data_IF_825015743700
#
_entry.id   IF_825015743700
#
_cell.length_a   1.000
_cell.length_b   1.000
_cell.length_c   1.000
_cell.angle_alpha   90.00
_cell.angle_beta   90.00
_cell.angle_gamma   90.00
#
_symmetry.space_group_name_H-M   'P 1'
#
loop_
_entity.id
_entity.type
_entity.pdbx_description
1 polymer ?
#
# COMPACT_ATOMS: atom_id res chain seq x y z
N UNK A 1 -15.14 11.60 17.41
CA UNK A 1 -15.86 10.01 17.51
C UNK A 1 -14.37 9.41 18.11
N UNK A 2 -14.82 8.01 18.92
CA UNK A 2 -13.56 7.38 19.38
C UNK A 2 -13.86 5.97 18.12
N UNK A 3 -12.35 6.10 17.64
CA UNK A 3 -11.80 5.42 16.26
C UNK A 3 -11.53 4.18 17.08
N UNK A 4 -11.32 3.35 16.93
CA UNK A 4 -10.72 1.47 17.36
C UNK A 4 -10.14 1.07 15.96
N UNK A 5 -8.51 1.00 15.61
CA UNK A 5 -8.07 0.47 14.35
C UNK A 5 -7.15 -0.59 15.09
N UNK A 6 -7.96 -1.72 14.56
CA UNK A 6 -7.50 -2.98 14.63
C UNK A 6 -6.86 -3.56 14.12
N UNK A 7 -5.09 -3.72 14.38
CA UNK A 7 -4.03 -3.96 13.17
C UNK A 7 -3.35 -5.08 13.96
N UNK A 8 -3.25 -6.25 13.69
CA UNK A 8 -2.42 -7.11 14.82
C UNK A 8 -1.09 -6.90 14.85
N UNK A 9 -0.29 -6.71 13.54
CA UNK A 9 1.24 -6.37 13.12
C UNK A 9 1.65 -5.08 13.00
N UNK A 10 1.01 -4.07 13.56
CA UNK A 10 0.82 -2.58 13.64
C UNK A 10 1.74 -2.10 14.81
N UNK A 11 2.57 -2.73 15.29
CA UNK A 11 3.20 -2.90 16.85
C UNK A 11 4.36 -1.79 16.52
N UNK A 12 4.91 -1.67 15.29
CA UNK A 12 6.00 -0.61 14.71
C UNK A 12 5.81 1.17 15.30
N UNK A 13 4.23 1.16 15.32
CA UNK A 13 3.79 2.16 15.00
C UNK A 13 4.39 3.62 16.71
N UNK A 14 4.44 2.63 17.39
CA UNK A 14 5.46 3.14 18.42
C UNK A 14 6.78 3.53 18.70
N UNK A 15 7.72 3.31 17.23
CA UNK A 15 8.39 3.29 17.46
C UNK A 15 8.72 4.92 16.03
N UNK A 16 9.93 5.99 16.95
CA UNK A 16 9.68 6.87 15.99
C UNK A 16 10.06 7.13 14.12
N UNK A 17 10.00 7.59 13.72
CA UNK A 17 10.35 7.87 12.25
C UNK A 17 11.84 7.62 11.75
N UNK A 18 11.94 6.67 11.79
CA UNK A 18 13.52 6.31 10.83
C UNK A 18 14.04 4.66 10.98
N UNK A 19 13.10 4.25 11.68
CA UNK A 19 13.60 2.41 11.25
C UNK A 19 12.52 2.15 10.11
N UNK A 20 13.36 1.72 9.00
CA UNK A 20 13.77 1.25 8.06
C UNK A 20 13.58 -0.20 8.28
N UNK A 21 12.42 -0.77 8.09
CA UNK A 21 12.33 -2.27 7.68
C UNK A 21 12.03 -1.78 6.77
N UNK A 22 11.75 -3.23 5.79
CA UNK A 22 11.27 -3.82 4.35
C UNK A 22 9.63 -3.84 4.92
N UNK A 23 8.94 -2.50 5.72
CA UNK A 23 7.18 -2.99 5.94
C UNK A 23 6.85 -2.87 4.50
N UNK A 24 5.71 -3.48 4.44
CA UNK A 24 4.83 -3.60 3.10
C UNK A 24 4.14 -1.93 3.57
N UNK A 25 4.19 -0.85 2.20
CA UNK A 25 3.48 -0.11 2.52
C UNK A 25 1.98 0.30 2.93
N UNK A 26 1.18 -1.10 3.49
CA UNK A 26 -0.06 -0.88 4.36
C UNK A 26 0.03 -0.44 5.66
N UNK A 27 1.03 -0.86 6.05
CA UNK A 27 1.58 -0.85 8.16
C UNK A 27 1.85 1.19 7.93
N UNK A 28 2.65 1.58 7.26
CA UNK A 28 2.93 2.96 7.02
C UNK A 28 1.11 3.55 6.83
N UNK A 29 0.68 3.03 6.11
CA UNK A 29 -0.91 3.14 5.88
C UNK A 29 -1.90 3.77 6.95
N UNK A 30 -1.83 2.51 7.77
CA UNK A 30 -2.76 2.40 8.86
C UNK A 30 -1.95 3.86 9.63
N UNK A 31 -0.57 4.07 10.29
CA UNK A 31 -0.38 5.33 10.77
C UNK A 31 -0.40 6.21 10.65
N UNK A 32 -0.47 6.37 9.36
CA UNK A 32 -0.75 8.01 8.81
C UNK A 32 -2.47 8.53 8.57
N UNK A 33 -2.93 7.12 8.58
CA UNK A 33 -4.68 7.14 8.74
C UNK A 33 -4.73 7.84 10.16
N UNK A 34 -4.00 7.16 11.20
CA UNK A 34 -4.70 7.21 12.24
C UNK A 34 -4.23 8.50 12.74
N UNK A 35 -2.82 9.27 12.42
CA UNK A 35 -2.13 10.64 12.61
C UNK A 35 -3.32 11.43 11.78
N UNK A 36 -3.97 11.36 10.45
CA UNK A 36 -4.89 12.12 9.89
C UNK A 36 -6.43 12.21 10.71
N UNK A 37 -6.75 11.12 11.31
CA UNK A 37 -8.15 10.94 11.72
C UNK A 37 -7.89 11.40 12.95
N UNK A 38 -6.50 11.90 13.56
CA UNK A 38 -6.29 12.16 14.89
C UNK A 38 -6.35 14.10 14.86
N UNK A 39 -5.74 14.31 13.68
CA UNK A 39 -5.71 15.93 13.55
C UNK A 39 -7.06 15.80 13.05
N UNK A 40 -8.04 15.63 12.55
CA UNK A 40 -9.52 15.81 12.25
C UNK A 40 -10.42 15.65 13.14
N UNK A 41 -10.00 15.72 14.57
CA UNK A 41 -10.50 15.79 16.26
C UNK A 41 -10.84 14.71 16.50
N UNK A 42 -10.41 13.56 16.13
CA UNK A 42 -10.92 12.08 16.52
C UNK A 42 -9.79 11.41 17.54
N UNK A 43 -10.33 10.87 18.91
CA UNK A 43 -9.56 10.02 19.35
C UNK A 43 -9.75 8.26 18.84
N UNK A 44 -8.30 8.38 18.33
CA UNK A 44 -7.61 7.13 17.44
C UNK A 44 -7.14 6.16 18.57
N UNK A 45 -7.62 4.56 18.36
CA UNK A 45 -6.72 3.54 19.48
C UNK A 45 -6.49 2.92 18.32
N UNK A 46 -5.05 2.77 18.23
CA UNK A 46 -4.31 1.59 17.40
C UNK A 46 -3.91 0.03 18.42
N UNK A 47 -5.17 -0.70 18.02
CA UNK A 47 -4.78 -1.81 19.25
C UNK A 47 -4.08 -2.88 18.18
N UNK A 48 -2.93 -3.22 18.97
CA UNK A 48 -1.70 -4.06 17.94
C UNK A 48 -1.11 -4.94 18.82
N UNK A 49 -0.64 -6.03 18.07
CA UNK A 49 -0.04 -7.60 19.22
C UNK A 49 1.21 -6.80 19.90
N UNK A 50 1.56 -7.10 21.25
CA UNK A 50 3.38 -7.12 21.36
C UNK A 50 3.90 -7.51 20.66
N UNK A 51 4.53 -7.24 19.79
CA UNK A 51 5.91 -8.31 19.38
C UNK A 51 7.15 -8.34 19.43
N UNK A 52 7.33 -7.38 20.50
CA UNK A 52 8.53 -6.88 20.90
C UNK A 52 8.72 -7.20 22.64
N UNK A 53 9.55 -8.00 23.32
CA UNK A 53 9.32 -7.24 25.12
C UNK A 53 9.03 -5.64 25.29
N UNK A 54 10.52 -5.06 24.54
CA UNK A 54 10.73 -4.00 25.18
C UNK A 54 9.26 -2.63 24.76
N UNK A 55 8.43 -3.07 23.91
CA UNK A 55 7.13 -2.54 23.52
C UNK A 55 6.33 -1.95 24.88
N UNK A 56 6.35 -0.81 25.28
CA UNK A 56 5.27 -0.33 26.38
C UNK A 56 3.56 -1.00 26.21
N UNK A 57 2.98 -0.94 27.44
CA UNK A 57 1.57 -1.65 26.89
C UNK A 57 0.96 -0.57 26.51
N UNK A 58 0.82 1.08 26.53
CA UNK A 58 0.53 1.83 25.39
C UNK A 58 1.43 2.84 25.65
N UNK A 59 1.49 3.48 24.47
CA UNK A 59 2.01 4.52 24.25
C UNK A 59 1.15 5.66 22.97
N UNK A 60 1.57 7.15 24.07
CA UNK A 60 0.74 8.06 22.70
C UNK A 60 1.92 8.41 21.55
N UNK A 61 1.19 8.50 20.15
CA UNK A 61 2.44 8.53 19.13
C UNK A 61 1.76 9.76 18.30
N UNK A 62 0.60 10.09 18.88
CA UNK A 62 0.51 12.10 18.45
C UNK A 62 -0.82 12.60 19.44
N UNK A 63 -0.98 13.78 18.89
CA UNK A 63 -2.16 14.21 19.14
C UNK A 63 -3.22 13.32 18.77
N UNK A 64 -4.24 13.01 19.85
CA UNK A 64 -5.40 12.27 19.64
C UNK A 64 -5.30 10.55 19.29
N UNK A 65 -3.65 10.24 19.40
CA UNK A 65 -3.68 8.83 18.95
C UNK A 65 -2.98 8.23 20.05
N UNK A 66 -3.38 6.92 20.43
CA UNK A 66 -2.70 5.87 20.95
C UNK A 66 -2.52 5.17 20.26
N UNK A 67 -1.37 4.01 20.64
CA UNK A 67 -1.24 2.50 20.33
C UNK A 67 -1.06 1.79 22.03
N UNK A 68 -2.34 0.53 21.74
CA UNK A 68 -2.62 -0.11 22.93
C UNK A 68 -1.58 -1.68 21.98
N UNK A 69 -0.77 -1.79 23.15
CA UNK A 69 0.01 -3.65 22.80
C UNK A 69 -0.96 -4.37 23.28
N UNK A 70 -1.09 -5.59 22.60
CA UNK A 70 -1.89 -6.38 23.40
C UNK A 70 -1.21 -7.89 23.91
N UNK A 71 -1.22 -8.08 24.36
CA UNK A 71 -0.70 -9.70 24.75
C UNK A 71 -0.92 -11.03 23.94
N UNK A 72 -0.50 -11.00 22.80
CA UNK A 72 -1.36 -12.86 22.31
C UNK A 72 0.06 -13.36 21.64
N UNK A 73 0.07 -13.99 22.57
CA UNK A 73 0.91 -15.44 21.70
C UNK A 73 2.59 -14.41 22.21
N UNK A 74 3.80 -15.23 21.32
CA UNK A 74 5.72 -14.76 22.02
C UNK A 74 4.94 -13.61 21.54
N UNK A 75 6.43 -12.27 21.98
CA UNK A 75 6.18 -11.03 22.15
C UNK A 75 8.07 -11.06 21.05
N UNK A 76 6.96 -11.43 19.80
CA UNK A 76 7.96 -11.81 18.24
C UNK A 76 7.37 -11.38 17.05
N UNK A 77 7.89 -10.89 15.63
CA UNK A 77 7.20 -11.10 14.76
C UNK A 77 7.24 -11.96 14.54
N UNK A 78 5.69 -12.52 13.62
CA UNK A 78 4.65 -13.80 13.20
C UNK A 78 4.43 -13.45 11.94
N UNK A 79 4.75 -14.22 10.91
CA UNK A 79 4.07 -14.11 9.84
C UNK A 79 2.37 -14.33 9.79
N UNK A 80 1.98 -13.93 9.02
CA UNK A 80 0.44 -13.43 9.01
C UNK A 80 -0.16 -15.06 8.98
N UNK A 81 0.09 -16.19 8.80
CA UNK A 81 -0.09 -17.73 8.61
C UNK A 81 0.12 -18.36 10.32
N UNK A 82 1.02 -17.51 10.63
CA UNK A 82 1.63 -18.32 11.98
C UNK A 82 0.70 -17.19 13.07
N UNK A 83 -0.08 -16.36 12.91
CA UNK A 83 -0.23 -15.16 13.70
C UNK A 83 -1.95 -15.94 13.98
N UNK A 84 -2.65 -16.24 13.22
CA UNK A 84 -3.89 -17.19 13.60
C UNK A 84 -4.09 -17.68 15.08
N UNK A 85 -3.59 -18.57 15.21
CA UNK A 85 -3.53 -19.30 16.34
C UNK A 85 -3.85 -18.38 17.81
N UNK A 86 -2.96 -16.91 17.89
CA UNK A 86 -3.49 -16.22 18.72
C UNK A 86 -4.36 -15.15 19.08
N UNK A 87 -5.38 -15.10 17.39
CA UNK A 87 -6.06 -13.89 17.21
C UNK A 87 -7.38 -13.86 18.36
N UNK A 88 -7.91 -15.13 18.89
CA UNK A 88 -8.43 -15.67 20.33
C UNK A 88 -8.16 -14.66 21.45
N UNK A 89 -6.94 -15.23 21.35
CA UNK A 89 -6.17 -14.28 22.94
C UNK A 89 -6.52 -12.61 22.52
N UNK A 90 -5.79 -12.48 21.73
CA UNK A 90 -5.83 -10.76 21.15
C UNK A 90 -7.50 -10.24 21.08
N UNK A 91 -8.18 -11.14 20.70
CA UNK A 91 -9.81 -10.98 20.47
C UNK A 91 -10.37 -10.68 22.24
N UNK A 92 -10.11 -11.80 22.65
CA UNK A 92 -10.33 -11.36 24.23
C UNK A 92 -9.53 -10.37 25.30
N UNK A 93 -8.49 -9.67 24.83
CA UNK A 93 -8.20 -8.34 25.01
C UNK A 93 -8.78 -7.25 24.57
N UNK A 94 -8.94 -7.17 23.00
CA UNK A 94 -9.86 -6.03 22.63
C UNK A 94 -11.24 -5.99 23.59
N UNK A 95 -11.67 -7.25 23.93
CA UNK A 95 -12.68 -7.27 24.62
C UNK A 95 -12.69 -6.46 25.98
N UNK A 96 -11.64 -6.63 26.39
CA UNK A 96 -11.13 -6.14 27.78
C UNK A 96 -11.41 -4.38 27.55
N UNK A 97 -10.56 -4.27 26.89
CA UNK A 97 -10.27 -2.77 26.18
C UNK A 97 -11.81 -1.95 25.88
N UNK A 98 -12.42 -2.35 25.34
CA UNK A 98 -13.98 -2.22 24.55
C UNK A 98 -14.62 -1.64 25.92
N UNK A 99 -14.86 -2.96 26.81
CA UNK A 99 -15.63 -2.44 28.07
C UNK A 99 -15.19 -1.98 29.14
N UNK A 100 -13.99 -1.14 28.84
CA UNK A 100 -13.39 0.08 29.87
C UNK A 100 -13.78 1.19 28.86
N UNK A 101 -13.83 0.99 27.65
CA UNK A 101 -13.25 2.38 26.89
C UNK A 101 -13.61 1.91 25.37
N UNK A 102 -15.56 2.28 25.79
CA UNK A 102 -16.20 1.14 24.17
C UNK A 102 -16.11 2.65 22.95
N UNK A 103 -15.34 2.14 21.79
CA UNK A 103 -15.45 2.38 20.13
C UNK A 103 -16.76 2.91 20.13
N UNK A 104 -16.77 4.23 19.05
CA UNK A 104 -18.22 4.40 18.48
C UNK A 104 -17.86 3.34 17.31
N UNK A 105 -16.78 2.96 16.90
CA UNK A 105 -16.42 2.27 15.23
C UNK A 105 -15.29 1.79 15.59
N UNK A 106 -15.03 0.59 14.82
CA UNK A 106 -13.97 -0.21 14.88
C UNK A 106 -13.64 -0.63 13.08
N UNK A 107 -12.46 -0.02 13.44
CA UNK A 107 -11.82 -0.25 11.76
C UNK A 107 -10.25 -1.48 11.72
N UNK A 108 -11.25 -2.71 11.37
CA UNK A 108 -10.28 -3.65 11.19
C UNK A 108 -9.34 -3.75 10.15
N UNK A 109 -8.08 -3.85 10.28
CA UNK A 109 -6.92 -4.07 9.17
C UNK A 109 -6.37 -5.65 9.23
N UNK A 110 -6.12 -6.13 7.52
CA UNK A 110 -5.95 -7.19 7.24
C UNK A 110 -7.11 -8.09 7.49
N UNK A 111 -7.23 -9.33 6.95
CA UNK A 111 -7.80 -10.71 7.56
C UNK A 111 -8.53 -10.76 9.16
N UNK A 112 -6.70 -11.15 9.63
CA UNK A 112 -6.45 -11.11 11.31
C UNK A 112 -7.18 -10.36 12.02
N UNK A 113 -6.64 -8.98 11.49
CA UNK A 113 -7.31 -8.20 12.87
C UNK A 113 -8.81 -7.85 12.77
N UNK A 114 -10.11 -8.76 10.89
CA UNK A 114 -11.01 -8.57 11.21
C UNK A 114 -11.26 -9.82 11.76
N UNK A 115 -11.25 -10.87 11.63
CA UNK A 115 -11.32 -11.86 12.20
C UNK A 115 -11.66 -11.74 13.64
N UNK A 116 -10.50 -11.02 14.32
CA UNK A 116 -10.23 -10.66 16.28
C UNK A 116 -11.37 -9.48 16.23
N UNK A 117 -11.41 -8.37 15.43
CA UNK A 117 -12.98 -7.30 15.47
C UNK A 117 -14.17 -8.26 15.40
N UNK A 118 -14.44 -9.00 14.59
CA UNK A 118 -16.04 -9.81 14.71
C UNK A 118 -15.99 -10.37 16.00
N UNK A 119 -15.06 -11.13 16.23
CA UNK A 119 -15.07 -12.16 17.38
C UNK A 119 -15.08 -11.83 18.68
N UNK A 120 -14.89 -10.34 18.67
CA UNK A 120 -15.06 -9.09 20.18
C UNK A 120 -16.24 -8.87 19.84
N UNK A 121 -16.85 -8.02 19.07
CA UNK A 121 -18.12 -7.70 18.57
C UNK A 121 -19.45 -8.79 19.53
N UNK A 122 -19.24 -9.70 19.58
CA UNK A 122 -20.38 -10.95 20.57
C UNK A 122 -20.14 -10.52 21.90
N UNK A 123 -19.20 -10.16 22.25
CA UNK A 123 -19.20 -9.24 23.69
C UNK A 123 -19.61 -8.18 24.18
N UNK A 124 -19.66 -7.23 22.99
CA UNK A 124 -19.11 -5.79 23.15
C UNK A 124 -19.75 -5.30 21.67
N UNK A 125 -20.76 -5.06 21.51
CA UNK A 125 -21.45 -4.19 20.58
C UNK A 125 -21.11 -3.19 19.78
N UNK A 126 -20.12 -2.84 19.10
CA UNK A 126 -19.18 -2.38 18.29
C UNK A 126 -19.85 -2.38 16.79
N UNK A 127 -20.00 -1.33 15.93
CA UNK A 127 -19.82 -1.25 14.39
C UNK A 127 -18.11 -2.10 13.70
N UNK A 128 -18.19 -2.96 12.56
CA UNK A 128 -17.18 -3.04 12.28
C UNK A 128 -16.56 -2.59 10.79
N UNK A 129 -16.01 -1.55 10.66
CA UNK A 129 -15.53 -1.81 8.79
C UNK A 129 -14.20 -2.39 8.97
N UNK A 130 -13.92 -2.89 7.87
CA UNK A 130 -12.95 -3.70 7.59
C UNK A 130 -12.01 -2.84 5.79
N UNK A 131 -10.95 -3.32 6.15
CA UNK A 131 -10.08 -3.06 5.06
C UNK A 131 -9.04 -4.21 4.84
N UNK A 132 -9.21 -5.29 3.51
CA UNK A 132 -8.20 -6.30 3.63
C UNK A 132 -6.83 -5.51 3.06
N UNK A 133 -6.35 -4.51 2.98
CA UNK A 133 -5.13 -4.25 2.11
C UNK A 133 -4.72 -5.02 0.78
N UNK A 134 -4.82 -6.43 0.90
CA UNK A 134 -4.97 -7.64 -0.49
C UNK A 134 -5.97 -8.70 -0.14
N UNK A 135 -6.83 -8.95 -0.82
CA UNK A 135 -7.62 -10.01 -0.92
C UNK A 135 -6.88 -11.22 -1.88
N UNK A 136 -6.99 -12.06 -1.16
CA UNK A 136 -6.19 -13.67 -1.78
C UNK A 136 -6.91 -14.46 -3.00
N UNK A 137 -7.67 -13.98 -3.16
CA UNK A 137 -9.13 -14.46 -4.36
C UNK A 137 -8.32 -13.19 -5.78
N UNK A 138 -8.20 -12.44 -5.61
CA UNK A 138 -7.25 -10.99 -6.56
C UNK A 138 -6.20 -11.60 -6.86
N UNK A 139 -5.15 -11.93 -5.66
CA UNK A 139 -4.32 -12.19 -5.36
C UNK A 139 -4.17 -13.72 -6.72
N UNK A 140 -4.27 -14.82 -6.25
CA UNK A 140 -4.35 -15.88 -7.28
C UNK A 140 -5.22 -15.45 -8.54
N UNK A 141 -6.20 -14.55 -8.68
CA UNK A 141 -6.27 -14.09 -10.31
C UNK A 141 -4.79 -13.57 -11.03
N UNK A 142 -4.55 -12.66 -10.38
CA UNK A 142 -3.29 -12.21 -10.87
C UNK A 142 -2.34 -12.42 -10.79
N UNK A 143 -1.92 -13.48 -10.30
CA UNK A 143 -0.30 -13.98 -9.83
C UNK A 143 -0.30 -15.77 -10.53
N UNK A 144 -1.76 -15.91 -10.53
CA UNK A 144 -1.81 -17.17 -11.10
C UNK A 144 -0.80 -18.33 -9.63
N UNK A 145 0.36 -19.21 -10.09
CA UNK A 145 0.28 -20.24 -9.09
C UNK A 145 1.67 -19.13 -7.87
N UNK A 146 2.21 -18.30 -8.52
CA UNK A 146 2.97 -17.13 -7.57
C UNK A 146 2.03 -16.67 -6.32
N UNK A 147 0.69 -16.85 -6.70
CA UNK A 147 -0.39 -16.44 -5.81
C UNK A 147 0.15 -17.31 -4.05
N UNK A 148 0.25 -16.29 -3.08
CA UNK A 148 0.84 -17.03 -1.71
C UNK A 148 -0.98 -17.64 -1.06
N UNK A 149 -0.72 -17.55 -0.09
CA UNK A 149 -1.84 -17.85 0.85
C UNK A 149 -2.44 -19.09 1.02
N UNK A 150 -2.82 -19.16 2.01
CA UNK A 150 -3.95 -20.62 2.63
C UNK A 150 -5.09 -20.24 2.31
N UNK A 151 -6.04 -21.86 1.84
CA UNK A 151 -7.42 -22.15 1.41
C UNK A 151 -8.39 -21.81 3.10
N UNK A 152 -8.03 -21.31 4.20
CA UNK A 152 -8.69 -21.07 5.12
C UNK A 152 -8.58 -19.19 4.85
N UNK A 153 -7.75 -18.71 4.64
CA UNK A 153 -7.61 -17.30 4.30
C UNK A 153 -8.88 -16.85 3.13
N UNK A 154 -8.55 -17.58 2.63
CA UNK A 154 -9.89 -17.00 1.24
C UNK A 154 -11.17 -17.33 2.29
N UNK A 155 -11.65 -18.36 2.44
CA UNK A 155 -12.96 -18.60 3.17
C UNK A 155 -12.96 -17.45 4.33
N UNK A 156 -12.20 -17.41 5.37
CA UNK A 156 -12.18 -16.33 6.22
C UNK A 156 -12.36 -14.92 5.55
N UNK A 157 -11.77 -14.14 4.41
CA UNK A 157 -11.79 -13.27 3.57
C UNK A 157 -13.35 -12.97 3.25
N UNK A 158 -13.90 -14.07 2.78
CA UNK A 158 -14.90 -14.20 2.26
C UNK A 158 -16.20 -13.99 3.67
N UNK A 159 -15.70 -14.88 4.39
CA UNK A 159 -16.76 -14.42 6.02
C UNK A 159 -16.45 -13.29 6.44
N UNK A 160 -15.24 -12.68 6.87
CA UNK A 160 -15.50 -11.62 7.31
C UNK A 160 -16.05 -10.47 6.66
N UNK A 161 -15.92 -10.13 4.95
CA UNK A 161 -16.44 -9.58 4.01
C UNK A 161 -17.99 -9.44 3.69
N UNK A 162 -18.37 -10.49 4.50
CA UNK A 162 -20.12 -10.56 4.57
C UNK A 162 -20.72 -10.25 5.74
N UNK A 163 -19.62 -10.46 6.74
CA UNK A 163 -20.21 -10.46 8.21
C UNK A 163 -20.12 -8.64 8.94
N UNK A 164 -19.29 -7.94 8.24
CA UNK A 164 -19.30 -6.50 8.59
C UNK A 164 -20.01 -5.22 8.27
N UNK A 165 -20.04 -4.37 8.60
CA UNK A 165 -21.11 -3.03 8.67
C UNK A 165 -20.66 -3.02 7.03
N UNK A 166 -18.78 -2.81 7.01
CA UNK A 166 -19.12 -2.36 5.88
C UNK A 166 -17.44 -2.55 5.51
N UNK A 167 -17.09 -2.46 4.05
CA UNK A 167 -15.70 -2.65 3.63
C UNK A 167 -14.94 -1.62 2.63
N UNK A 168 -13.98 -1.09 3.19
CA UNK A 168 -13.14 0.30 2.43
C UNK A 168 -12.52 -1.07 1.20
N UNK A 169 -12.01 -0.54 0.27
CA UNK A 169 -11.81 -1.21 -0.90
C UNK A 169 -10.45 -0.12 -0.94
N UNK A 170 -9.18 -0.36 -1.48
CA UNK A 170 -8.61 0.60 -1.74
C UNK A 170 -8.71 0.92 -3.34
N UNK A 171 -9.33 -0.03 -4.18
CA UNK A 171 -9.30 0.39 -5.62
C UNK A 171 -10.98 -0.38 -6.13
N UNK A 172 -11.44 0.41 -6.86
CA UNK A 172 -12.17 -0.20 -7.79
C UNK A 172 -12.16 -1.75 -8.67
N UNK A 173 -10.78 -2.10 -8.70
CA UNK A 173 -11.20 -3.76 -8.82
C UNK A 173 -10.72 -4.66 -7.44
N UNK A 174 -10.41 -4.07 -6.45
CA UNK A 174 -11.14 -4.78 -5.36
C UNK A 174 -11.91 -4.79 -4.85
N UNK A 175 -12.89 -3.44 -4.84
CA UNK A 175 -14.70 -3.64 -5.05
C UNK A 175 -15.17 -4.28 -5.31
N UNK A 176 -14.67 -4.80 -6.72
CA UNK A 176 -15.35 -5.89 -7.84
C UNK A 176 -14.74 -7.46 -7.35
N UNK A 177 -13.97 -7.37 -6.48
CA UNK A 177 -13.69 -9.02 -6.22
C UNK A 177 -14.23 -9.10 -4.82
N UNK A 178 -14.82 -7.84 -4.10
CA UNK A 178 -15.76 -7.81 -2.85
C UNK A 178 -17.54 -8.09 -3.10
N UNK A 179 -17.41 -7.28 -4.52
CA UNK A 179 -18.93 -8.06 -5.41
C UNK A 179 -18.98 -9.67 -5.48
N UNK A 180 -17.73 -9.57 -6.07
CA UNK A 180 -18.14 -11.39 -6.53
C UNK A 180 -17.67 -12.17 -5.20
N UNK A 181 -17.30 -11.84 -3.85
CA UNK A 181 -17.10 -12.82 -2.90
C UNK A 181 -18.69 -13.00 -2.40
N UNK A 182 -19.77 -11.87 -2.93
CA UNK A 182 -21.24 -11.65 -2.43
C UNK A 182 -21.12 -10.61 -1.01
N UNK A 183 -20.30 -9.79 -1.37
CA UNK A 183 -20.53 -8.21 -0.50
C UNK A 183 -21.35 -7.29 -1.25
N UNK A 184 -22.97 -7.04 -0.56
CA UNK A 184 -23.16 -6.35 -0.97
C UNK A 184 -22.74 -4.71 -1.49
N UNK A 185 -23.06 -4.27 -2.44
CA UNK A 185 -22.76 -2.92 -3.25
C UNK A 185 -22.67 -1.94 -2.50
N UNK A 186 -24.05 -1.96 -1.80
CA UNK A 186 -24.40 -0.57 -0.54
C UNK A 186 -23.09 -0.90 0.77
N UNK A 187 -22.58 -1.90 0.91
CA UNK A 187 -21.85 -2.31 2.30
C UNK A 187 -20.09 -2.12 1.82
N UNK A 188 -20.26 -1.57 0.16
CA UNK A 188 -18.56 -1.71 -0.23
C UNK A 188 -18.17 -0.37 -0.55
N UNK A 189 -17.10 0.26 -0.02
CA UNK A 189 -16.78 2.04 -0.57
C UNK A 189 -15.29 1.90 -1.08
N UNK A 190 -15.04 2.62 -2.08
CA UNK A 190 -13.51 2.88 -2.06
C UNK A 190 -13.00 4.19 -1.98
N UNK A 191 -12.11 3.63 -0.92
CA UNK A 191 -11.29 4.45 -0.10
C UNK A 191 -9.97 4.13 -0.69
N UNK A 192 -9.51 4.82 -1.10
CA UNK A 192 -7.72 4.63 -1.66
C UNK A 192 -6.73 4.95 -0.79
N UNK A 193 -5.79 4.38 -0.86
CA UNK A 193 -4.41 4.93 0.01
C UNK A 193 -4.06 6.41 -0.35
N UNK A 194 -3.69 7.12 0.75
CA UNK A 194 -2.71 8.70 0.50
C UNK A 194 -1.54 8.53 0.63
N UNK A 195 -0.83 9.33 -0.12
CA UNK A 195 0.19 9.94 -0.30
C UNK A 195 0.67 11.40 0.33
N UNK A 196 1.72 11.63 1.23
CA UNK A 196 1.96 12.63 1.92
C UNK A 196 2.75 13.45 1.16
N UNK A 197 1.87 14.57 0.75
CA UNK A 197 1.73 16.01 -0.52
C UNK A 197 2.66 16.82 0.14
N UNK A 198 2.77 16.65 1.66
CA UNK A 198 4.00 17.54 2.02
C UNK A 198 5.59 16.74 1.78
N UNK A 199 5.96 15.61 1.82
CA UNK A 199 7.09 15.09 1.69
C UNK A 199 7.24 15.16 0.12
N UNK A 200 6.07 14.56 -0.89
CA UNK A 200 6.25 14.08 -2.07
C UNK A 200 5.95 15.21 -2.61
N UNK A 201 6.37 16.01 -2.70
CA UNK A 201 5.92 17.51 -4.16
C UNK A 201 7.25 17.78 -5.20
N UNK A 202 6.60 18.39 -6.18
CA UNK A 202 7.37 18.57 -7.46
C UNK A 202 8.62 19.47 -6.79
N UNK A 203 8.66 20.26 -6.19
CA UNK A 203 9.71 21.37 -5.50
C UNK A 203 10.60 20.51 -4.98
N UNK A 204 12.02 20.61 -5.27
CA UNK A 204 13.12 20.00 -3.49
C UNK A 204 14.03 19.57 -4.23
N UNK A 205 15.03 19.11 -3.27
CA UNK A 205 16.28 18.49 -4.14
C UNK A 205 15.95 17.28 -4.86
N UNK A 206 16.84 17.30 -5.68
CA UNK A 206 17.10 16.10 -6.97
C UNK A 206 18.08 15.32 -7.20
N UNK A 207 17.81 14.06 -7.21
CA UNK A 207 19.17 13.06 -6.84
C UNK A 207 20.20 13.20 -7.93
N UNK A 208 21.10 12.71 -7.48
CA UNK A 208 22.42 12.97 -8.80
C UNK A 208 22.12 12.28 -10.06
N UNK A 209 21.94 12.93 -11.49
CA UNK A 209 21.89 12.35 -12.25
C UNK A 209 23.29 12.01 -13.29
N UNK A 210 23.68 10.99 -14.32
CA UNK A 210 24.48 10.94 -15.15
C UNK A 210 24.27 11.30 -16.54
N UNK A 211 23.81 12.42 -16.96
CA UNK A 211 23.21 13.02 -17.87
C UNK A 211 22.47 12.23 -19.25
N UNK A 212 22.53 11.30 -18.56
CA UNK A 212 21.20 10.19 -19.90
C UNK A 212 19.79 10.56 -18.88
N UNK A 213 18.96 10.14 -20.23
CA UNK A 213 17.62 10.30 -18.92
C UNK A 213 17.66 9.03 -18.49
N UNK A 214 16.52 8.89 -17.10
CA UNK A 214 16.45 8.38 -15.92
C UNK A 214 14.78 7.79 -16.30
N UNK A 215 14.78 6.20 -16.90
CA UNK A 215 13.48 5.58 -15.94
C UNK A 215 14.28 4.70 -15.00
N UNK A 216 13.09 5.02 -13.61
CA UNK A 216 12.94 4.22 -12.93
C UNK A 216 12.17 3.51 -12.15
N UNK A 217 12.77 2.38 -11.77
CA UNK A 217 11.86 1.20 -11.07
C UNK A 217 11.83 1.20 -9.58
N UNK A 218 11.10 1.59 -8.81
CA UNK A 218 11.04 1.28 -7.63
C UNK A 218 10.09 -0.32 -6.86
N UNK A 219 10.55 -0.67 -6.65
CA UNK A 219 10.16 -2.35 -6.13
C UNK A 219 10.72 -3.23 -4.98
N UNK A 220 10.18 -4.07 -4.34
CA UNK A 220 10.34 -5.33 -4.39
C UNK A 220 11.65 -6.40 -5.10
N UNK A 221 12.51 -6.78 -5.03
CA UNK A 221 12.97 -7.72 -5.61
C UNK A 221 12.60 -9.21 -5.98
N UNK A 222 11.73 -9.00 -6.54
CA UNK A 222 10.44 -9.86 -6.35
C UNK A 222 9.77 -10.50 -7.59
N UNK A 223 9.71 -11.85 -7.92
CA UNK A 223 9.43 -12.05 -9.26
C UNK A 223 8.12 -11.55 -9.90
N UNK A 224 7.33 -11.05 -8.92
CA UNK A 224 5.71 -10.46 -9.38
C UNK A 224 6.02 -8.60 -9.47
N UNK A 225 7.14 -8.74 -8.96
CA UNK A 225 7.58 -6.76 -9.67
C UNK A 225 7.65 -6.31 -10.97
N UNK A 226 7.92 -7.78 -11.90
CA UNK A 226 7.86 -7.39 -13.28
C UNK A 226 9.03 -7.22 -13.94
N UNK A 227 9.67 -7.09 -12.92
CA UNK A 227 11.21 -5.70 -13.23
C UNK A 227 12.13 -6.54 -14.68
N UNK A 228 11.60 -7.56 -14.48
CA UNK A 228 12.45 -8.66 -16.19
C UNK A 228 11.63 -7.80 -17.75
N UNK A 229 10.73 -7.58 -17.37
CA UNK A 229 9.90 -6.94 -18.41
C UNK A 229 10.00 -5.33 -18.68
N UNK A 230 10.56 -4.49 -17.74
CA UNK A 230 11.63 -3.31 -17.87
C UNK A 230 12.67 -3.61 -18.52
N UNK A 231 13.64 -4.45 -18.04
CA UNK A 231 14.95 -4.60 -18.36
C UNK A 231 14.74 -5.58 -20.15
N UNK A 232 14.05 -6.20 -20.21
CA UNK A 232 13.73 -6.62 -21.84
C UNK A 232 13.79 -5.01 -22.66
N UNK A 233 12.37 -4.44 -22.20
CA UNK A 233 12.28 -3.17 -22.98
C UNK A 233 13.50 -2.35 -23.11
N UNK A 234 14.60 -2.52 -22.40
CA UNK A 234 15.71 -1.30 -22.55
C UNK A 234 16.82 -1.72 -23.52
N UNK A 235 16.65 -2.96 -24.28
CA UNK A 235 17.01 -3.29 -25.84
C UNK A 235 16.10 -2.31 -26.57
N UNK A 236 15.17 -2.23 -26.67
CA UNK A 236 14.63 -0.78 -27.88
C UNK A 236 14.50 0.08 -26.82
N UNK A 237 15.06 0.56 -25.80
CA UNK A 237 14.97 2.33 -25.20
C UNK A 237 16.80 2.65 -25.09
N UNK A 238 17.66 3.16 -26.52
CA UNK A 238 18.77 3.07 -26.46
C UNK A 238 18.90 4.51 -25.55
N UNK A 239 20.20 4.58 -25.34
CA UNK A 239 20.61 6.33 -24.53
C UNK A 239 19.86 6.09 -22.87
N UNK A 240 18.97 5.32 -22.42
CA UNK A 240 18.38 5.94 -21.30
C UNK A 240 19.44 4.86 -20.56
N UNK A 241 19.19 5.18 -18.88
CA UNK A 241 19.91 4.57 -17.34
C UNK A 241 18.44 4.13 -17.30
N UNK A 242 18.39 2.75 -16.74
CA UNK A 242 17.18 2.32 -15.69
C UNK A 242 18.01 2.06 -14.16
N UNK A 243 17.66 2.70 -13.42
CA UNK A 243 18.00 2.63 -12.16
C UNK A 243 16.59 1.43 -11.19
N UNK A 244 17.22 0.60 -11.02
CA UNK A 244 16.19 -0.08 -9.67
C UNK A 244 16.29 -0.41 -8.65
N UNK A 245 15.62 0.35 -7.62
CA UNK A 245 15.70 0.94 -6.73
C UNK A 245 14.67 -0.13 -5.62
N UNK A 246 14.73 -0.68 -4.34
CA UNK A 246 14.72 -1.50 -3.14
C UNK A 246 15.41 -3.00 -3.65
N UNK A 247 14.37 -3.85 -2.39
CA UNK A 247 15.11 -5.15 -2.46
C UNK A 247 16.11 -4.73 -0.97
N UNK A 248 16.89 -5.46 -0.56
CA UNK A 248 17.75 -5.63 0.36
C UNK A 248 18.75 -4.51 0.48
N UNK A 249 19.82 -4.06 1.86
CA UNK A 249 20.49 -3.36 1.78
C UNK A 249 21.76 -3.11 0.35
N UNK A 250 22.33 -2.11 -0.26
CA UNK A 250 23.24 -2.51 -1.49
C UNK A 250 24.55 -3.57 -1.45
N UNK A 251 24.83 -3.75 -0.12
CA UNK A 251 25.78 -4.94 0.09
C UNK A 251 25.62 -6.24 -0.47
N UNK A 252 24.23 -5.94 0.55
CA UNK A 252 23.48 -7.66 0.14
C UNK A 252 22.23 -8.02 -1.23
N UNK A 253 22.80 -7.25 -2.47
CA UNK A 253 22.13 -7.35 -3.15
C UNK A 253 22.39 -8.64 -3.85
N UNK A 254 23.51 -9.21 -4.31
CA UNK A 254 24.14 -10.67 -4.57
C UNK A 254 23.68 -11.68 -3.88
N UNK A 255 23.00 -11.53 -2.49
CA UNK A 255 22.42 -12.49 -2.48
C UNK A 255 21.40 -12.63 -2.51
N UNK A 256 20.98 -12.09 -3.14
CA UNK A 256 19.29 -12.09 -3.80
C UNK A 256 19.27 -12.90 -4.94
N UNK A 257 18.14 -13.76 -5.39
CA UNK A 257 18.06 -14.70 -6.44
C UNK A 257 17.42 -14.02 -7.61
N UNK A 258 16.68 -12.89 -7.04
CA UNK A 258 16.11 -12.12 -8.09
C UNK A 258 16.83 -11.04 -8.76
N UNK A 259 17.62 -10.28 -8.10
CA UNK A 259 18.57 -9.78 -8.74
C UNK A 259 20.11 -10.19 -9.24
N UNK A 260 20.46 -11.39 -9.04
CA UNK A 260 21.31 -12.64 -9.69
C UNK A 260 20.63 -12.65 -11.32
N UNK A 261 19.40 -13.20 -11.27
CA UNK A 261 18.72 -13.44 -12.08
C UNK A 261 18.98 -12.05 -12.98
N UNK A 262 18.55 -11.10 -12.34
CA UNK A 262 17.80 -9.65 -13.55
C UNK A 262 19.55 -8.87 -14.00
N UNK A 263 20.57 -9.42 -13.27
CA UNK A 263 21.57 -9.08 -14.00
C UNK A 263 22.17 -9.50 -14.58
N UNK A 264 22.06 -11.63 -15.08
CA UNK A 264 22.07 -11.73 -16.19
C UNK A 264 21.28 -11.96 -17.34
N UNK A 265 20.07 -11.69 -17.12
CA UNK A 265 19.20 -11.07 -18.24
C UNK A 265 19.72 -9.33 -18.53
N UNK A 266 20.49 -8.83 -17.83
CA UNK A 266 20.65 -7.19 -18.59
C UNK A 266 22.02 -7.97 -19.44
N UNK A 267 23.18 -8.47 -18.62
CA UNK A 267 24.39 -9.19 -19.61
C UNK A 267 23.79 -9.85 -20.52
N UNK A 268 23.34 -10.89 -20.84
CA UNK A 268 22.45 -11.42 -21.94
C UNK A 268 22.16 -10.56 -22.91
N UNK A 269 20.87 -9.83 -22.89
CA UNK A 269 20.37 -8.53 -23.44
C UNK A 269 21.92 -6.95 -23.92
N UNK A 270 22.37 -7.61 -22.96
CA UNK A 270 23.66 -6.48 -23.64
C UNK A 270 23.18 -5.02 -22.95
N UNK A 271 22.65 -5.13 -22.23
CA UNK A 271 22.30 -3.87 -21.49
C UNK A 271 22.51 -3.00 -20.29
N UNK A 272 23.85 -4.38 -19.66
CA UNK A 272 23.98 -4.26 -18.35
C UNK A 272 24.68 -2.90 -17.88
N UNK A 273 25.06 -2.20 -18.92
CA UNK A 273 25.72 -0.74 -18.45
C UNK A 273 25.23 -0.14 -18.41
N UNK A 274 23.65 0.29 -18.52
CA UNK A 274 22.42 0.81 -18.21
C UNK A 274 21.74 1.24 -17.15
N UNK A 275 21.95 -0.40 -16.88
CA UNK A 275 20.76 -0.69 -15.50
C UNK A 275 21.60 -0.99 -14.15
N UNK A 276 21.34 0.05 -13.59
CA UNK A 276 21.76 0.33 -12.36
C UNK A 276 20.97 -0.02 -10.87
N UNK A 277 21.31 -0.80 -10.10
CA UNK A 277 20.56 -1.26 -8.99
C UNK A 277 21.04 -0.53 -7.28
N UNK A 278 20.20 -0.26 -7.00
CA UNK A 278 20.64 1.11 -5.34
C UNK A 278 20.36 0.38 -4.35
N UNK A 279 19.94 -0.59 -3.94
CA UNK A 279 19.10 -1.83 -3.08
C UNK A 279 17.96 -0.95 -2.70
N UNK A 280 17.74 -1.01 -1.19
CA UNK A 280 17.03 -0.48 -0.57
C UNK A 280 17.34 1.42 -0.34
N UNK A 281 16.46 2.15 -0.71
CA UNK A 281 16.40 3.43 -0.21
C UNK A 281 15.69 3.88 0.70
N UNK A 282 15.95 4.96 1.82
CA UNK A 282 15.17 5.29 2.73
C UNK A 282 14.27 6.34 2.61
N UNK A 283 13.02 6.73 3.13
CA UNK A 283 11.95 7.20 2.99
C UNK A 283 12.47 8.79 2.47
N UNK A 284 12.91 8.96 3.52
CA UNK A 284 14.14 10.47 3.35
C UNK A 284 14.71 10.72 2.20
N UNK A 285 15.05 9.72 1.49
CA UNK A 285 15.85 9.92 0.34
C UNK A 285 14.93 9.64 -1.02
N UNK A 286 13.88 8.87 -0.97
CA UNK A 286 12.62 9.18 -2.00
C UNK A 286 12.32 9.82 -3.06
N UNK A 287 12.46 10.50 -2.25
CA UNK A 287 11.69 11.85 -2.90
C UNK A 287 12.20 12.56 -3.77
N UNK A 288 13.19 12.88 -3.22
CA UNK A 288 15.01 13.32 -4.72
C UNK A 288 15.05 12.36 -5.53
N UNK A 289 14.93 11.13 -5.14
CA UNK A 289 15.10 9.74 -5.99
C UNK A 289 14.07 9.77 -7.39
N UNK A 290 12.92 10.14 -6.89
CA UNK A 290 11.62 10.43 -7.89
C UNK A 290 12.20 11.69 -8.80
N UNK A 291 11.88 12.35 -8.12
CA UNK A 291 12.22 13.68 -9.03
C UNK A 291 13.30 13.60 -9.70
N UNK A 292 14.11 13.00 -9.69
CA UNK A 292 15.52 12.71 -10.68
C UNK A 292 14.96 11.74 -12.00
N UNK A 293 14.19 11.40 -11.99
CA UNK A 293 13.38 10.43 -13.19
C UNK A 293 12.53 11.10 -14.48
N UNK A 294 12.75 11.01 -15.28
CA UNK A 294 12.16 11.41 -16.50
C UNK A 294 10.80 10.54 -16.71
N UNK A 295 11.13 9.36 -16.10
CA UNK A 295 9.53 8.31 -15.61
C UNK A 295 9.94 7.39 -14.63
N UNK A 296 9.02 7.30 -13.95
CA UNK A 296 8.71 6.09 -13.58
C UNK A 296 8.17 5.20 -13.95
N UNK A 297 8.49 3.35 -13.99
CA UNK A 297 8.06 2.56 -14.57
C UNK A 297 7.94 1.65 -13.96
N UNK A 298 6.53 1.04 -13.77
CA UNK A 298 6.33 0.40 -12.61
C UNK A 298 5.43 -0.80 -13.18
N UNK A 299 5.86 -2.02 -13.56
CA UNK A 299 5.39 -3.06 -14.06
C UNK A 299 4.96 -4.40 -12.72
N UNK A 300 4.67 -3.87 -11.94
CA UNK A 300 3.92 -4.64 -11.33
C UNK A 300 3.13 -5.50 -11.46
N UNK A 301 2.78 -7.11 -11.70
CA UNK A 301 1.78 -8.11 -11.69
C UNK A 301 0.29 -7.77 -11.29
N UNK A 302 0.74 -7.44 -9.93
CA UNK A 302 -1.05 -7.29 -9.22
C UNK A 302 -0.40 -6.38 -8.17
N UNK A 303 -1.15 -4.77 -7.95
CA UNK A 303 -0.76 -3.85 -7.51
C UNK A 303 -2.10 -2.93 -6.59
N UNK A 304 -1.86 -4.09 -5.10
CA UNK A 304 -3.23 -3.14 -4.34
C UNK A 304 -3.58 -1.48 -4.32
N UNK A 305 -2.38 -1.14 -3.57
CA UNK A 305 -2.32 0.20 -3.22
C UNK A 305 -1.69 1.36 -3.93
N UNK A 306 -1.07 1.00 -5.03
CA UNK A 306 -0.48 1.95 -6.24
C UNK A 306 0.23 3.41 -5.13
N UNK A 307 1.29 2.81 -3.92
CA UNK A 307 1.94 3.65 -3.20
C UNK A 307 2.83 4.59 -4.41
N UNK A 308 3.72 3.68 -5.00
CA UNK A 308 4.77 4.17 -5.53
C UNK A 308 4.59 5.17 -6.59
N UNK A 309 3.39 4.71 -7.08
CA UNK A 309 3.42 5.39 -8.54
C UNK A 309 2.51 6.67 -8.00
N UNK A 310 1.75 7.14 -6.79
CA UNK A 310 0.88 8.00 -6.21
C UNK A 310 1.93 9.25 -5.97
N UNK A 311 3.49 8.77 -5.48
CA UNK A 311 4.30 9.13 -4.61
C UNK A 311 5.03 9.94 -5.94
N UNK A 312 5.39 8.68 -6.85
CA UNK A 312 5.95 9.83 -8.09
C UNK A 312 5.20 10.82 -8.98
N UNK A 313 3.61 10.35 -9.04
CA UNK A 313 2.87 11.82 -9.29
C UNK A 313 2.92 12.58 -8.56
N UNK A 314 3.09 12.51 -7.34
CA UNK A 314 3.00 13.80 -6.41
C UNK A 314 4.12 14.32 -6.55
N UNK A 315 5.28 14.05 -6.95
CA UNK A 315 6.73 14.72 -6.81
C UNK A 315 6.74 14.93 -8.50
N UNK A 316 5.57 15.16 -9.06
CA UNK A 316 5.38 15.93 -10.70
C UNK A 316 5.92 14.74 -11.71
N UNK A 317 6.55 13.09 -11.71
CA UNK A 317 6.97 12.48 -12.66
C UNK A 317 6.33 11.49 -12.76
N UNK A 318 6.06 11.56 -14.44
CA UNK A 318 5.34 10.84 -15.31
C UNK A 318 5.43 9.41 -15.07
N UNK A 319 4.09 8.96 -15.08
CA UNK A 319 4.14 7.29 -14.56
C UNK A 319 3.91 6.13 -15.68
N UNK A 320 4.61 5.35 -16.29
CA UNK A 320 3.91 4.37 -17.37
C UNK A 320 4.04 3.28 -16.06
N UNK A 321 2.59 2.29 -16.12
CA UNK A 321 2.42 1.35 -14.90
C UNK A 321 1.89 0.36 -16.30
N UNK A 322 1.71 -0.74 -15.53
CA UNK A 322 1.15 -1.96 -15.77
C UNK A 322 -0.65 -1.87 -15.80
N UNK A 323 -1.66 -1.94 -16.74
CA UNK A 323 -2.85 -1.73 -16.59
C UNK A 323 -3.23 -2.86 -15.82
N UNK A 324 -2.96 -2.74 -14.37
CA UNK A 324 -4.29 -3.70 -12.79
C UNK A 324 -3.89 -3.18 -11.82
N UNK A 325 -4.82 -3.53 -11.07
CA UNK A 325 -5.06 -2.99 -9.77
C UNK A 325 -5.42 -1.44 -9.54
N UNK A 326 -4.65 -1.40 -8.31
CA UNK A 326 -4.86 0.47 -8.33
C UNK A 326 -4.04 1.34 -9.16
N UNK A 327 -3.48 0.58 -9.98
CA UNK A 327 -3.11 2.04 -10.92
C UNK A 327 -3.89 2.20 -12.41
N UNK A 328 -4.95 1.39 -12.38
CA UNK A 328 -6.78 1.48 -12.98
C UNK A 328 -7.11 2.98 -12.52
N UNK A 329 -6.88 3.31 -11.07
CA UNK A 329 -7.79 4.13 -10.73
C UNK A 329 -7.18 5.46 -10.36
N UNK A 330 -5.52 5.15 -10.54
CA UNK A 330 -4.35 6.27 -9.96
C UNK A 330 -4.19 7.17 -11.20
N UNK A 331 -4.15 6.33 -12.24
CA UNK A 331 -3.40 7.02 -13.65
C UNK A 331 -4.94 6.82 -14.68
N UNK A 332 -4.79 8.11 -15.11
CA UNK A 332 -5.86 8.82 -16.17
C UNK A 332 -4.91 8.51 -18.01
N UNK A 333 -5.03 7.35 -18.10
CA UNK A 333 -4.38 7.19 -19.66
C UNK A 333 -4.62 8.35 -20.23
N UNK A 334 -3.31 8.43 -21.03
CA UNK A 334 -2.91 9.63 -21.62
C UNK A 334 -3.34 11.13 -21.32
N UNK A 335 -3.17 11.20 -20.01
CA UNK A 335 -3.35 12.62 -19.18
C UNK A 335 -2.49 12.47 -17.92
N UNK A 336 -2.35 12.01 -17.55
CA UNK A 336 -1.45 11.89 -15.79
C UNK A 336 -0.35 10.56 -16.10
N UNK A 337 -0.64 9.84 -17.20
CA UNK A 337 0.65 9.07 -17.22
C UNK A 337 -0.12 7.50 -18.20
N UNK A 338 0.58 6.44 -19.17
CA UNK A 338 0.43 5.95 -19.61
C UNK A 338 0.39 4.35 -18.79
N UNK A 339 -0.99 3.53 -19.32
CA UNK A 339 -1.40 2.20 -18.57
C UNK A 339 -0.74 1.37 -19.89
N UNK A 340 -0.16 0.38 -19.88
CA UNK A 340 0.26 -0.97 -20.68
C UNK A 340 -0.07 -2.44 -20.37
N UNK A 341 -0.18 -3.24 -20.84
CA UNK A 341 -0.91 -4.34 -20.75
C UNK A 341 0.42 -5.31 -19.96
N UNK A 342 0.15 -5.66 -19.14
CA UNK A 342 1.27 -6.52 -18.28
C UNK A 342 1.96 -6.89 -19.04
N UNK A 343 3.57 -8.05 -18.66
CA UNK A 343 4.41 -8.84 -19.43
C UNK A 343 4.38 -8.48 -21.08
N UNK A 344 4.18 -7.48 -21.37
CA UNK A 344 4.54 -6.55 -22.70
C UNK A 344 5.65 -5.95 -23.20
N UNK A 345 7.12 -6.39 -23.07
CA UNK A 345 8.51 -5.45 -23.00
C UNK A 345 8.26 -4.50 -24.45
N UNK A 346 8.08 -5.15 -25.63
CA UNK A 346 8.16 -4.44 -26.72
C UNK A 346 7.12 -3.22 -26.72
N UNK A 347 5.83 -3.82 -26.23
CA UNK A 347 5.04 -2.61 -26.20
C UNK A 347 5.39 -0.75 -25.10
N UNK A 348 5.75 -1.54 -24.37
CA UNK A 348 6.34 -1.03 -22.59
C UNK A 348 7.58 -0.02 -23.28
N UNK A 349 8.72 -0.61 -24.06
CA UNK A 349 9.89 0.04 -24.81
C UNK A 349 8.77 1.16 -25.90
N UNK A 350 8.05 0.90 -26.61
CA UNK A 350 7.37 1.95 -27.98
C UNK A 350 6.52 2.64 -27.22
N UNK A 351 5.71 2.62 -26.20
CA UNK A 351 5.70 4.01 -24.96
C UNK A 351 6.61 4.58 -24.17
N UNK A 352 7.34 4.28 -23.81
CA UNK A 352 8.83 5.21 -23.34
C UNK A 352 9.46 5.83 -24.51
N UNK A 353 9.36 5.21 -25.20
CA UNK A 353 10.72 6.18 -26.04
C UNK A 353 9.30 7.15 -27.08
N UNK A 354 8.12 7.23 -27.29
CA UNK A 354 7.00 8.21 -27.24
C UNK A 354 7.18 9.24 -26.51
N UNK A 355 7.43 8.80 -25.20
CA UNK A 355 6.88 10.38 -24.26
C UNK A 355 8.47 10.19 -24.18
N UNK A 356 9.76 10.06 -23.89
CA UNK A 356 11.10 10.47 -23.99
C UNK A 356 11.69 11.40 -25.33
N UNK A 357 10.65 10.85 -26.34
CA UNK A 357 10.98 12.21 -27.54
C UNK A 357 9.76 13.21 -27.44
N UNK A 358 8.92 13.48 -26.32
CA UNK A 358 8.54 15.08 -26.23
C UNK A 358 8.56 15.68 -24.54
N UNK A 359 9.50 16.05 -24.93
CA UNK A 359 9.40 16.80 -23.46
C UNK A 359 8.10 17.63 -22.78
N UNK A 360 7.45 18.28 -24.17
CA UNK A 360 6.27 19.16 -23.21
C UNK A 360 5.51 18.37 -22.99
N UNK A 361 4.85 16.59 -23.74
CA UNK A 361 4.23 15.71 -22.83
C UNK A 361 4.44 15.56 -22.35
N UNK A 362 5.95 14.46 -21.55
CA UNK A 362 6.23 14.60 -20.16
C UNK A 362 6.55 15.80 -18.93
N UNK A 363 6.34 16.88 -19.34
CA UNK A 363 5.64 18.33 -18.35
C UNK A 363 4.51 18.51 -18.10
N UNK A 364 3.68 17.60 -18.91
CA UNK A 364 2.32 18.11 -19.17
C UNK A 364 1.53 16.85 -18.34
N UNK A 365 1.89 15.55 -18.95
CA UNK A 365 1.58 14.80 -17.63
C UNK A 365 1.80 14.52 -16.27
N UNK A 366 3.18 15.15 -16.06
CA UNK A 366 4.37 15.61 -14.72
C UNK A 366 3.40 16.60 -13.71
N UNK A 367 2.36 17.31 -14.41
CA UNK A 367 2.09 18.71 -13.79
C UNK A 367 0.85 17.89 -13.76
N UNK A 368 -0.13 17.29 -14.31
CA UNK A 368 -1.51 16.65 -14.34
C UNK A 368 -1.55 15.59 -13.36
N UNK A 369 -0.52 14.71 -13.07
CA UNK A 369 -0.25 13.43 -12.15
C UNK A 369 0.05 14.03 -10.67
N UNK A 370 0.39 15.36 -10.73
CA UNK A 370 1.04 16.15 -9.14
C UNK A 370 -0.50 16.97 -9.12
N UNK A 371 -1.28 17.18 -9.82
CA UNK A 371 -2.13 17.82 -9.09
C UNK A 371 -3.60 16.76 -8.86
N UNK A 372 -3.40 15.87 -9.74
CA UNK A 372 -4.04 14.89 -9.18
C UNK A 372 -3.94 13.85 -8.24
N UNK A 373 -2.70 13.74 -7.90
CA UNK A 373 -2.26 13.00 -6.52
C UNK A 373 -2.88 14.17 -5.49
N UNK A 374 -2.27 15.62 -5.47
CA UNK A 374 -2.58 16.54 -4.55
C UNK A 374 -4.55 16.55 -4.38
N UNK A 375 -5.20 16.71 -5.46
CA UNK A 375 -6.29 16.68 -5.28
C UNK A 375 -7.06 15.52 -4.83
N UNK A 376 -6.89 13.98 -5.13
CA UNK A 376 -7.65 12.90 -4.86
C UNK A 376 -6.91 12.09 -4.14
N UNK A 377 -5.41 11.97 -3.36
CA UNK A 377 -5.17 11.26 -3.02
C UNK A 377 -4.15 11.70 -1.58
N UNK A 378 -4.25 13.22 -1.34
CA UNK A 378 -3.54 13.96 0.13
C UNK A 378 -4.22 12.86 1.16
N UNK A 379 -3.92 12.61 2.18
CA UNK A 379 -4.29 11.80 3.64
C UNK A 379 -5.47 12.78 3.96
N UNK A 380 -5.39 13.99 4.34
CA UNK A 380 -6.15 14.99 4.62
C UNK A 380 -7.78 14.00 4.04
N UNK A 381 -7.66 14.64 2.66
CA UNK A 381 -8.92 13.94 2.05
C UNK A 381 -9.24 12.19 2.41
N UNK A 382 -8.70 11.71 2.51
CA UNK A 382 -8.37 10.07 2.60
C UNK A 382 -9.19 10.09 3.70
N UNK A 383 -8.73 11.08 4.97
CA UNK A 383 -9.38 10.94 6.18
C UNK A 383 -10.87 10.76 6.05
N UNK A 384 -11.10 12.00 5.24
CA UNK A 384 -12.21 12.79 5.56
C UNK A 384 -13.54 11.80 4.85
N UNK A 385 -12.67 10.96 3.91
CA UNK A 385 -13.80 9.84 3.26
C UNK A 385 -13.81 8.85 3.96
N UNK A 386 -13.00 8.77 5.07
CA UNK A 386 -13.00 7.17 5.80
C UNK A 386 -13.78 7.55 6.94
N UNK A 387 -14.05 9.19 7.09
CA UNK A 387 -15.12 9.25 7.77
C UNK A 387 -16.02 9.12 7.90
N UNK A 388 -16.57 9.59 6.41
CA UNK A 388 -18.30 10.03 5.96
C UNK A 388 -18.53 8.12 5.51
N UNK A 389 -17.57 7.18 5.55
CA UNK A 389 -17.79 5.84 5.03
C UNK A 389 -18.15 5.53 6.72
N UNK A 390 -17.51 5.92 7.98
CA UNK A 390 -17.75 5.58 9.13
C UNK A 390 -19.04 5.86 9.67
N UNK A 391 -19.54 7.39 9.51
CA UNK A 391 -20.60 7.80 9.65
C UNK A 391 -21.93 7.20 9.03
N UNK A 392 -21.65 6.62 7.83
CA UNK A 392 -22.97 5.61 6.92
C UNK A 392 -22.59 4.78 7.82
N UNK A 393 -21.82 3.84 8.41
CA UNK A 393 -22.03 2.60 8.88
C UNK A 393 -23.18 2.82 9.98
N UNK A 394 -22.63 3.79 10.91
CA UNK A 394 -23.03 4.04 11.96
C UNK A 394 -24.76 4.31 11.97
N UNK A 395 -24.95 5.09 10.93
CA UNK A 395 -26.39 5.41 10.75
C UNK A 395 -27.38 4.19 10.44
N UNK A 396 -26.80 3.13 9.12
CA UNK A 396 -27.41 1.64 9.14
C UNK A 396 -27.49 0.49 10.47
N UNK A 397 -27.13 1.40 11.42
CA UNK A 397 -27.16 0.34 12.51
C UNK A 397 -28.86 1.30 13.37
N UNK A 398 -28.27 2.58 13.24
CA UNK A 398 -29.87 3.09 14.21
C UNK A 398 -30.99 2.93 13.41
N UNK A 399 -32.09 2.20 14.25
CA UNK A 399 -33.27 1.86 13.33
C UNK A 399 -34.19 3.07 13.02
N UNK A 400 -34.88 2.84 11.99
CA UNK A 400 -35.46 3.85 10.92
C UNK A 400 -36.29 4.23 12.04
N UNK A 401 -36.38 5.54 12.60
CA UNK A 401 -36.75 6.21 13.38
C UNK A 401 -38.40 6.19 13.15
N UNK A 402 -39.53 5.08 13.40
CA UNK A 402 -40.38 5.15 13.32
C UNK A 402 -41.11 5.99 13.56
#
# INVERSE_FOLDING_TARGET
>A
MKIALVAEQASQHSRARGAAAADDGSQAGISTLARTLGSLGNQVTIYARKDAPALPARANVAAGVTVEHLTAGPASRLPADQVLPYMAAFSGQLVRCWRQATPDIAHSHFWTGGLAALAATRDVEVPVVQTFHSLGTAERRHLGAVAGGSQARLRLEALIARSVSAVLASSSGEAAELARLGVPRASIRVVPYGVDTDEFLPDGPVARRNGRPRLLAVAPLTERSGLDVIVRAMVEVPRCELVIAGGPARSQLTKNPVYRRLVRLAGKLRVGDRVVFTGQVSRARMPALLRSADLLVHTTLYEPFGMVPLEAMACGTPVVAAAGGSHQDAIVDGTTGVLVRPGQPALLARRIRQLLASPMLLQGYGIAAADRARARYSWERIGRETLAAYERSLRRQLPAAA
#
